data_IF_416018973851
#
_entry.id   IF_416018973851
#
_cell.length_a   1.000
_cell.length_b   1.000
_cell.length_c   1.000
_cell.angle_alpha   90.00
_cell.angle_beta   90.00
_cell.angle_gamma   90.00
#
_symmetry.space_group_name_H-M   'P 1'
#
loop_
_entity.id
_entity.type
_entity.pdbx_description
1 polymer ?
#
# COMPACT_ATOMS: atom_id res chain seq x y z
N UNK A 1 34.13 -11.94 -26.69
CA UNK A 1 34.06 -12.13 -25.83
C UNK A 1 34.06 -10.62 -25.08
N UNK A 2 32.34 -10.26 -24.85
CA UNK A 2 32.15 -8.82 -24.59
C UNK A 2 31.95 -8.93 -23.28
N UNK A 3 32.54 -8.56 -21.47
CA UNK A 3 32.79 -7.91 -20.80
C UNK A 3 31.37 -7.41 -20.45
N UNK A 4 30.41 -8.22 -19.46
CA UNK A 4 29.25 -7.48 -18.76
C UNK A 4 29.81 -6.28 -18.12
N UNK A 5 29.77 -5.07 -17.78
CA UNK A 5 30.47 -3.92 -16.47
C UNK A 5 29.50 -4.47 -15.35
N UNK A 6 28.67 -5.17 -15.43
CA UNK A 6 28.22 -5.51 -13.91
C UNK A 6 28.32 -7.02 -13.18
N UNK A 7 29.75 -6.57 -12.79
CA UNK A 7 29.81 -8.21 -12.31
C UNK A 7 29.27 -7.95 -10.64
N UNK A 8 28.35 -8.64 -11.05
CA UNK A 8 27.71 -9.32 -9.53
C UNK A 8 26.69 -10.62 -10.14
N UNK A 9 28.00 -11.23 -9.52
CA UNK A 9 27.69 -13.02 -9.25
C UNK A 9 26.92 -13.03 -8.19
N UNK A 10 25.63 -12.84 -7.77
CA UNK A 10 24.75 -13.23 -6.85
C UNK A 10 24.94 -14.42 -6.56
N UNK A 11 25.44 -14.83 -5.83
CA UNK A 11 25.90 -16.31 -5.53
C UNK A 11 24.39 -16.89 -5.49
N UNK A 12 24.07 -18.02 -5.76
CA UNK A 12 22.47 -18.89 -6.09
C UNK A 12 22.05 -18.69 -4.53
N UNK A 13 21.15 -17.69 -4.12
CA UNK A 13 20.06 -18.35 -3.50
C UNK A 13 19.71 -19.30 -3.13
N UNK A 14 19.52 -19.94 -2.24
CA UNK A 14 18.35 -21.49 -2.74
C UNK A 14 17.76 -21.37 -3.42
N UNK A 15 16.64 -22.47 -4.22
CA UNK A 15 15.60 -21.94 -4.70
C UNK A 15 14.65 -22.42 -4.02
N UNK A 16 14.21 -21.34 -3.04
CA UNK A 16 13.15 -21.15 -1.98
C UNK A 16 11.71 -21.95 -2.91
N UNK A 17 11.65 -22.61 -3.39
CA UNK A 17 10.26 -22.77 -4.04
C UNK A 17 9.78 -23.05 -2.68
N UNK A 18 9.25 -23.09 -1.62
CA UNK A 18 8.39 -23.42 -0.82
C UNK A 18 7.33 -22.50 -0.67
N UNK A 19 5.85 -23.22 -1.39
CA UNK A 19 4.93 -22.34 -1.72
C UNK A 19 3.70 -23.77 -0.43
N UNK A 20 3.92 -23.40 0.77
CA UNK A 20 2.91 -23.89 1.64
C UNK A 20 1.44 -22.46 1.72
N UNK A 21 0.75 -22.93 0.71
CA UNK A 21 -0.44 -22.23 0.73
C UNK A 21 -1.47 -21.73 2.50
N UNK A 22 -0.87 -20.29 2.85
CA UNK A 22 -1.21 -20.35 4.32
C UNK A 22 -2.84 -19.91 4.20
N UNK A 23 -3.30 -20.68 5.44
CA UNK A 23 -4.99 -20.66 5.46
C UNK A 23 -4.98 -18.78 5.56
N UNK A 24 -4.48 -18.36 5.60
CA UNK A 24 -4.86 -16.94 6.17
C UNK A 24 -3.20 -16.42 5.98
N UNK A 25 -3.50 -15.72 4.60
CA UNK A 25 -2.39 -14.97 4.28
C UNK A 25 -3.07 -13.24 4.05
N UNK A 26 -1.84 -12.59 4.10
CA UNK A 26 -1.78 -10.92 4.23
C UNK A 26 -2.02 -10.78 2.18
N UNK A 27 -2.86 -9.80 2.53
CA UNK A 27 -3.25 -9.26 1.16
C UNK A 27 -2.79 -7.53 0.90
N UNK A 28 -2.24 -6.66 -0.12
CA UNK A 28 -2.00 -5.53 0.34
C UNK A 28 -2.87 -4.57 0.48
N UNK A 29 -2.66 -3.77 1.70
CA UNK A 29 -3.60 -2.93 2.10
C UNK A 29 -3.89 -1.84 1.67
N UNK A 30 -2.57 -1.26 1.62
CA UNK A 30 -2.08 0.20 0.99
C UNK A 30 -0.83 0.39 0.37
N UNK A 31 -0.94 1.34 -0.23
CA UNK A 31 0.51 2.27 -0.26
C UNK A 31 0.46 3.40 0.11
N UNK A 32 1.36 4.14 0.47
CA UNK A 32 1.93 5.02 1.25
C UNK A 32 3.16 6.11 0.78
N UNK A 33 2.65 6.69 -0.30
CA UNK A 33 3.56 7.70 -0.84
C UNK A 33 4.08 9.00 -0.71
N UNK A 34 5.51 9.41 -1.03
CA UNK A 34 6.27 10.52 -0.53
C UNK A 34 5.90 11.06 -2.03
N UNK A 35 5.29 12.30 -2.43
CA UNK A 35 5.64 13.13 -3.52
C UNK A 35 6.39 14.51 -3.17
N UNK A 36 6.91 15.19 -3.84
CA UNK A 36 7.20 16.65 -3.90
C UNK A 36 6.30 17.30 -3.44
N UNK A 37 6.33 18.21 -3.30
CA UNK A 37 5.77 19.44 -2.75
C UNK A 37 4.69 20.04 -3.89
N UNK A 38 5.05 20.26 -4.71
CA UNK A 38 4.51 20.45 -6.11
C UNK A 38 3.75 18.99 -6.75
N UNK A 39 4.00 18.18 -6.96
CA UNK A 39 3.41 17.30 -7.16
C UNK A 39 2.36 17.21 -5.99
N UNK A 40 2.33 17.33 -4.66
CA UNK A 40 1.84 16.77 -3.64
C UNK A 40 0.00 17.72 -4.31
N UNK A 41 0.41 19.52 -4.26
CA UNK A 41 -0.46 20.47 -4.63
C UNK A 41 -1.26 19.78 -5.68
N UNK A 42 -0.43 19.79 -7.38
CA UNK A 42 -1.19 19.63 -8.12
C UNK A 42 -2.06 18.52 -8.27
N UNK A 43 -1.95 16.98 -6.99
CA UNK A 43 -3.09 15.97 -6.42
C UNK A 43 -4.11 16.43 -5.94
N UNK A 44 -3.93 17.51 -4.49
CA UNK A 44 -4.84 17.90 -3.97
C UNK A 44 -5.67 18.98 -5.19
N UNK A 45 -5.27 19.84 -5.78
CA UNK A 45 -6.20 20.61 -6.55
C UNK A 45 -6.90 19.96 -7.26
N UNK A 46 -6.25 18.41 -7.95
CA UNK A 46 -7.23 17.68 -8.97
C UNK A 46 -9.06 17.59 -9.07
N UNK A 47 -9.84 18.30 -9.83
CA UNK A 47 -10.58 17.98 -9.22
C UNK A 47 -10.98 16.24 -10.34
N UNK A 48 -10.45 16.03 -11.08
CA UNK A 48 -10.45 14.44 -11.83
C UNK A 48 -10.38 13.73 -10.86
N UNK A 49 -9.45 13.82 -10.27
CA UNK A 49 -9.03 12.64 -8.76
C UNK A 49 -10.28 12.83 -8.20
N UNK A 50 -10.98 14.00 -7.70
CA UNK A 50 -11.82 14.03 -6.26
C UNK A 50 -13.40 13.29 -6.71
N UNK A 51 -13.66 13.85 -8.23
CA UNK A 51 -14.89 13.61 -8.99
C UNK A 51 -15.17 12.67 -9.93
N UNK A 52 -13.92 12.10 -10.36
CA UNK A 52 -14.19 10.55 -11.44
C UNK A 52 -13.11 9.68 -11.09
N UNK A 53 -11.92 9.94 -10.69
CA UNK A 53 -11.15 8.81 -10.26
C UNK A 53 -11.49 7.91 -9.36
N UNK A 54 -11.35 8.41 -8.22
CA UNK A 54 -11.34 7.70 -6.65
C UNK A 54 -12.52 8.36 -5.77
N UNK A 55 -12.60 8.08 -4.90
CA UNK A 55 -13.26 8.59 -3.37
C UNK A 55 -12.17 9.03 -2.90
N UNK A 56 -12.12 10.17 -3.20
CA UNK A 56 -10.82 11.08 -2.64
C UNK A 56 -11.29 11.76 -0.83
N UNK A 57 -10.09 11.76 0.03
CA UNK A 57 -10.38 12.45 0.93
C UNK A 57 -9.21 13.04 1.61
N UNK A 58 -8.71 14.51 1.71
CA UNK A 58 -7.50 14.95 2.18
C UNK A 58 -8.05 15.18 3.55
N UNK A 59 -7.15 14.38 4.86
CA UNK A 59 -7.54 14.12 5.75
C UNK A 59 -6.13 14.19 6.52
N UNK A 60 -5.89 14.87 7.92
CA UNK A 60 -5.15 14.91 8.87
C UNK A 60 -5.83 14.05 9.66
N UNK A 61 -5.16 12.84 10.01
CA UNK A 61 -4.79 11.82 10.95
C UNK A 61 -4.37 12.10 12.50
N UNK A 62 -5.24 12.32 13.12
CA UNK A 62 -4.59 12.05 14.57
C UNK A 62 -4.51 10.52 15.48
N UNK A 63 -3.65 10.19 16.24
CA UNK A 63 -3.88 8.79 16.94
C UNK A 63 -3.07 9.03 17.81
N UNK A 64 -3.16 7.68 18.29
CA UNK A 64 -2.49 7.38 19.82
C UNK A 64 -0.94 8.12 20.40
N UNK A 65 -0.23 7.71 20.66
CA UNK A 65 0.75 8.24 21.03
C UNK A 65 1.55 9.93 20.52
N UNK A 66 0.61 10.88 20.07
CA UNK A 66 0.98 12.31 19.69
C UNK A 66 1.59 12.30 17.98
N UNK A 67 1.07 10.85 17.67
CA UNK A 67 1.08 10.68 15.97
C UNK A 67 -0.11 11.25 15.18
N UNK A 68 0.26 12.15 14.27
CA UNK A 68 -0.17 13.31 13.90
C UNK A 68 0.55 13.01 12.06
N UNK A 69 -0.27 12.83 11.23
CA UNK A 69 -0.17 12.78 9.95
C UNK A 69 -1.22 13.43 8.91
N UNK A 70 -0.99 14.12 7.78
CA UNK A 70 -1.48 14.93 6.43
C UNK A 70 -1.87 13.75 5.83
N UNK A 71 -2.72 13.18 4.82
CA UNK A 71 -2.25 12.78 3.59
C UNK A 71 -3.63 12.43 2.56
N UNK A 72 -3.64 13.14 1.31
CA UNK A 72 -4.74 12.78 0.38
C UNK A 72 -4.90 10.91 0.15
N UNK A 73 -6.20 10.58 0.29
CA UNK A 73 -6.12 9.14 0.28
C UNK A 73 -7.50 8.92 -0.74
N UNK A 74 -7.23 7.53 -1.54
CA UNK A 74 -7.68 7.50 -2.42
C UNK A 74 -7.99 6.06 -2.52
N UNK A 75 -9.88 5.58 -2.42
CA UNK A 75 -10.27 4.26 -2.11
C UNK A 75 -10.37 3.65 -2.84
N UNK A 76 -9.75 2.37 -2.48
CA UNK A 76 -10.51 1.46 -3.65
C UNK A 76 -11.73 0.61 -3.44
N UNK A 77 -11.98 -0.62 -3.48
CA UNK A 77 -12.88 -1.91 -3.17
C UNK A 77 -11.96 -2.54 -1.61
N UNK A 78 -10.28 -3.33 -2.06
CA UNK A 78 -10.20 -3.77 -1.08
C UNK A 78 -8.84 -3.33 -1.00
N UNK A 79 -8.19 -2.63 -1.52
CA UNK A 79 -7.36 -1.50 -0.86
C UNK A 79 -7.09 0.24 -1.28
N UNK A 80 -6.23 0.97 -0.99
CA UNK A 80 -6.26 1.84 -0.92
C UNK A 80 -4.74 2.15 -1.27
N UNK A 81 -4.93 3.72 -1.53
CA UNK A 81 -3.45 4.39 -1.30
C UNK A 81 -3.13 5.89 -1.03
N UNK A 82 -2.11 6.51 -0.11
CA UNK A 82 -2.73 7.59 -0.11
C UNK A 82 -1.45 8.30 -0.67
N UNK A 83 -1.01 10.03 -0.71
CA UNK A 83 0.01 10.80 -1.01
C UNK A 83 -0.14 11.58 1.17
N UNK A 84 1.52 11.53 1.32
CA UNK A 84 1.42 12.37 2.64
C UNK A 84 2.04 13.64 2.32
N UNK A 85 1.59 14.52 3.06
CA UNK A 85 1.94 15.76 2.87
C UNK A 85 3.24 16.26 3.46
N UNK A 86 4.12 16.49 2.31
CA UNK A 86 5.61 16.55 2.50
C UNK A 86 6.04 18.09 3.85
N UNK A 87 4.73 18.90 3.66
CA UNK A 87 5.22 19.96 5.03
C UNK A 87 4.73 19.82 6.01
N UNK A 88 3.64 18.88 6.18
CA UNK A 88 3.08 18.93 7.76
C UNK A 88 3.57 17.19 8.06
N UNK A 89 4.07 16.65 7.37
CA UNK A 89 4.55 14.85 7.69
C UNK A 89 6.27 15.32 7.72
N UNK A 90 6.79 16.16 8.64
CA UNK A 90 8.42 16.35 7.91
C UNK A 90 9.51 14.89 8.66
N UNK A 91 8.81 14.30 9.40
CA UNK A 91 9.90 13.14 9.72
C UNK A 91 9.69 12.69 8.40
N UNK A 92 11.23 11.86 8.68
CA UNK A 92 12.03 11.03 7.13
C UNK A 92 11.85 10.20 6.63
N UNK A 93 10.20 9.53 6.81
CA UNK A 93 9.50 8.41 6.60
C UNK A 93 9.53 7.83 5.08
N UNK A 94 10.76 7.38 4.90
CA UNK A 94 10.12 6.63 3.13
C UNK A 94 8.84 6.61 2.82
N UNK A 95 8.63 5.94 1.52
CA UNK A 95 7.63 5.43 1.04
C UNK A 95 7.20 3.95 2.12
N UNK A 96 6.12 3.65 1.40
CA UNK A 96 5.73 2.33 2.81
C UNK A 96 4.65 1.81 1.90
N UNK A 97 4.67 0.65 2.35
CA UNK A 97 3.82 -0.86 1.88
C UNK A 97 3.05 -1.79 2.92
N UNK A 98 1.66 -1.04 3.45
CA UNK A 98 1.07 -1.69 4.14
C UNK A 98 0.59 -3.29 3.41
N UNK A 99 0.49 -4.49 4.34
CA UNK A 99 -0.15 -5.30 3.82
C UNK A 99 -1.48 -5.44 5.02
N UNK A 100 -2.64 -6.37 4.88
CA UNK A 100 -3.52 -6.20 5.49
C UNK A 100 -4.13 -7.79 5.90
N UNK A 101 -4.62 -7.92 7.06
CA UNK A 101 -5.45 -9.54 7.28
C UNK A 101 -6.63 -9.53 7.70
N UNK A 102 -7.62 -10.51 7.02
CA UNK A 102 -8.85 -9.67 7.00
C UNK A 102 -9.78 -10.91 8.14
N UNK A 103 -9.68 -11.73 9.28
CA UNK A 103 -9.70 -12.36 10.40
C UNK A 103 -8.92 -12.04 11.30
N UNK A 104 -10.06 -11.81 12.66
CA UNK A 104 -9.42 -12.01 13.84
C UNK A 104 -8.02 -12.16 14.25
N UNK A 105 -7.71 -12.29 14.89
CA UNK A 105 -6.06 -12.96 15.56
C UNK A 105 -4.92 -13.17 14.05
N UNK A 106 -5.19 -13.27 12.72
CA UNK A 106 -4.27 -13.42 11.86
C UNK A 106 -3.09 -11.95 11.75
N UNK A 107 -3.19 -10.91 12.36
CA UNK A 107 -2.09 -10.63 12.86
C UNK A 107 -1.08 -11.18 13.89
N UNK A 108 -1.72 -11.92 14.51
CA UNK A 108 -1.05 -12.42 15.97
C UNK A 108 -0.05 -13.11 15.06
N UNK A 109 -0.80 -14.41 14.12
CA UNK A 109 -0.08 -15.30 13.67
C UNK A 109 0.85 -14.81 12.63
N UNK A 110 0.86 -13.99 11.86
CA UNK A 110 1.83 -13.38 11.07
C UNK A 110 3.14 -12.78 12.12
N UNK A 111 2.81 -12.11 13.18
CA UNK A 111 3.96 -11.65 14.56
C UNK A 111 4.21 -12.73 14.29
N UNK A 112 4.21 -14.13 15.25
CA UNK A 112 5.09 -15.03 15.90
C UNK A 112 5.88 -15.77 14.36
N UNK A 113 5.32 -15.76 12.89
CA UNK A 113 5.65 -15.97 11.90
C UNK A 113 7.09 -15.23 11.72
N UNK A 114 7.09 -14.25 11.48
CA UNK A 114 7.77 -13.14 11.22
C UNK A 114 9.16 -13.39 12.61
N UNK A 115 8.58 -13.43 13.53
CA UNK A 115 9.54 -13.08 14.66
C UNK A 115 10.32 -14.77 15.04
N UNK A 116 10.06 -16.24 14.27
CA UNK A 116 10.60 -17.02 14.27
C UNK A 116 11.49 -17.09 12.64
N UNK A 117 10.66 -16.78 11.34
CA UNK A 117 11.66 -16.85 10.23
C UNK A 117 12.82 -15.51 10.32
N UNK A 118 12.41 -14.51 10.99
CA UNK A 118 13.51 -13.33 10.84
C UNK A 118 14.46 -13.24 12.27
N UNK A 119 14.46 -14.33 13.50
CA UNK A 119 15.06 -14.20 14.13
C UNK A 119 15.03 -13.11 15.19
N UNK A 120 14.29 -12.14 14.83
CA UNK A 120 14.18 -10.85 15.60
C UNK A 120 12.45 -10.42 16.61
N UNK A 121 12.76 -9.39 17.11
CA UNK A 121 11.55 -9.08 17.99
C UNK A 121 10.74 -8.03 17.04
N UNK A 122 9.14 -8.73 17.01
CA UNK A 122 8.05 -8.28 15.62
C UNK A 122 7.17 -7.76 16.66
N UNK A 123 7.10 -6.79 16.94
CA UNK A 123 6.13 -6.19 17.80
C UNK A 123 4.55 -6.15 16.91
N UNK A 124 3.69 -6.12 18.11
CA UNK A 124 2.35 -5.79 18.00
C UNK A 124 1.90 -4.57 18.94
N UNK A 125 1.45 -3.61 17.99
CA UNK A 125 0.73 -2.17 18.58
C UNK A 125 -0.40 -1.63 18.31
N UNK A 126 -1.73 -1.97 18.83
CA UNK A 126 -2.57 -1.16 18.93
C UNK A 126 -2.62 0.18 18.69
N UNK A 127 -3.47 0.59 17.94
CA UNK A 127 -3.44 1.63 17.22
C UNK A 127 -5.13 2.71 17.34
N UNK A 128 -5.16 3.84 17.91
CA UNK A 128 -6.68 4.32 18.08
C UNK A 128 -6.67 5.24 17.58
N UNK A 129 -7.74 6.26 17.03
CA UNK A 129 -7.91 7.50 15.98
C UNK A 129 -8.94 8.09 17.09
N UNK A 130 -8.62 9.16 16.92
CA UNK A 130 -9.54 10.29 17.85
C UNK A 130 -10.82 10.39 16.77
N UNK A 131 -12.15 10.38 16.85
CA UNK A 131 -13.26 10.91 16.73
C UNK A 131 -14.10 11.17 17.68
N UNK A 132 -15.07 12.11 17.18
CA UNK A 132 -15.97 12.64 18.20
C UNK A 132 -15.10 13.34 19.59
N UNK A 133 -13.99 13.92 19.68
CA UNK A 133 -13.22 13.83 21.03
C UNK A 133 -13.27 12.54 21.68
N UNK A 134 -13.27 11.23 21.03
CA UNK A 134 -12.97 10.31 21.78
C UNK A 134 -12.16 9.45 21.21
N UNK A 135 -11.11 8.49 21.37
CA UNK A 135 -10.33 7.22 21.32
C UNK A 135 -11.34 6.23 20.87
N UNK A 136 -11.11 5.94 19.30
CA UNK A 136 -11.78 4.87 18.90
C UNK A 136 -10.49 3.89 18.79
N UNK A 137 -11.13 2.25 18.79
CA UNK A 137 -10.03 1.48 18.72
C UNK A 137 -10.01 0.96 16.84
N UNK A 138 -8.88 1.05 16.16
CA UNK A 138 -8.78 1.22 14.91
C UNK A 138 -8.40 -0.08 14.22
N UNK A 139 -6.53 0.01 14.62
CA UNK A 139 -6.21 -1.58 14.15
C UNK A 139 -4.94 -1.56 15.28
N UNK A 140 -4.43 -2.73 14.37
CA UNK A 140 -3.32 -3.38 15.20
C UNK A 140 -2.00 -2.89 14.02
N UNK A 141 -1.03 -2.77 14.60
CA UNK A 141 0.40 -2.05 13.78
C UNK A 141 1.36 -3.41 14.53
N UNK A 142 1.57 -4.33 13.32
CA UNK A 142 2.61 -5.57 13.23
C UNK A 142 3.78 -5.23 12.34
N UNK A 143 4.96 -5.24 13.10
CA UNK A 143 6.07 -4.84 12.50
C UNK A 143 7.29 -4.98 13.27
N UNK A 144 8.56 -4.10 12.69
CA UNK A 144 9.54 -4.13 13.62
C UNK A 144 10.11 -2.80 13.12
N UNK A 145 11.12 -1.73 14.14
CA UNK A 145 11.88 -0.91 14.04
C UNK A 145 12.65 -1.40 12.24
N UNK A 146 12.49 -0.68 11.63
CA UNK A 146 12.82 -0.38 9.95
C UNK A 146 14.12 1.11 9.91
N UNK A 147 14.21 1.64 10.86
CA UNK A 147 15.53 2.17 10.75
C UNK A 147 15.54 3.26 9.32
N UNK A 148 16.83 3.38 8.94
CA UNK A 148 16.47 4.29 7.40
C UNK A 148 16.36 3.19 6.13
N UNK A 149 15.77 2.14 6.35
CA UNK A 149 15.19 1.52 5.17
C UNK A 149 14.81 2.37 4.17
N UNK A 150 15.04 2.87 2.70
CA UNK A 150 13.91 3.27 1.32
C UNK A 150 13.34 2.83 1.81
N UNK A 151 12.33 1.89 2.66
CA UNK A 151 10.94 1.68 2.02
C UNK A 151 10.46 0.81 3.27
N UNK A 152 9.53 1.33 3.92
CA UNK A 152 8.76 0.64 5.41
C UNK A 152 7.74 -0.32 4.82
N UNK A 153 7.59 -0.96 5.46
CA UNK A 153 6.20 -2.49 5.71
C UNK A 153 6.14 -2.97 6.63
N UNK A 154 4.67 -3.22 6.70
CA UNK A 154 3.83 -3.72 8.10
C UNK A 154 2.47 -4.39 7.71
N UNK A 155 1.77 -5.09 8.56
CA UNK A 155 0.90 -5.83 8.38
C UNK A 155 -0.32 -5.06 9.37
N UNK A 156 -1.44 -4.84 9.06
CA UNK A 156 -2.53 -4.55 9.46
C UNK A 156 -3.77 -5.32 9.65
N UNK A 157 -4.12 -4.90 11.22
CA UNK A 157 -5.00 -5.90 11.48
C UNK A 157 -6.23 -5.30 12.11
N UNK A 158 -7.38 -4.97 11.64
CA UNK A 158 -8.91 -3.77 11.84
C UNK A 158 -9.06 -4.60 12.83
N UNK A 159 -9.33 -3.42 14.11
CA UNK A 159 -9.99 -3.73 15.34
C UNK A 159 -11.29 -4.29 15.29
N UNK A 160 -12.18 -5.39 15.73
CA UNK A 160 -13.52 -5.64 15.21
C UNK A 160 -14.39 -4.90 15.86
N UNK A 161 -14.00 -3.93 16.95
CA UNK A 161 -15.44 -2.88 17.21
C UNK A 161 -14.87 -1.77 16.47
N UNK A 162 -14.33 -1.09 15.51
CA UNK A 162 -13.72 0.22 14.40
C UNK A 162 -14.97 0.36 14.18
N UNK A 163 -15.73 -0.10 13.70
CA UNK A 163 -16.82 0.09 12.59
C UNK A 163 -18.44 0.30 13.71
N UNK A 164 -18.18 -0.42 15.29
CA UNK A 164 -19.08 0.00 16.00
C UNK A 164 -18.78 1.67 17.09
N UNK A 165 -18.04 1.87 16.67
CA UNK A 165 -17.40 3.03 17.27
C UNK A 165 -17.33 4.37 16.61
N UNK A 166 -16.98 3.88 14.87
CA UNK A 166 -16.19 5.24 14.22
C UNK A 166 -17.56 5.10 12.95
N UNK A 167 -18.63 6.35 12.62
CA UNK A 167 -19.32 6.30 12.04
C UNK A 167 -20.52 5.34 11.81
N UNK A 168 -20.62 4.75 13.22
CA UNK A 168 -22.22 3.66 13.15
C UNK A 168 -23.38 3.65 12.23
N UNK A 169 -23.50 5.07 12.06
CA UNK A 169 -24.77 4.90 11.20
C UNK A 169 -24.93 4.95 9.93
N UNK A 170 -23.59 4.64 9.47
CA UNK A 170 -23.35 4.38 7.53
C UNK A 170 -22.81 2.89 7.87
N UNK A 171 -23.13 2.61 6.57
CA UNK A 171 -22.99 1.08 6.14
C UNK A 171 -21.45 0.52 6.20
N UNK A 172 -21.06 -0.78 6.32
CA UNK A 172 -21.77 -1.75 6.35
C UNK A 172 -21.97 -1.77 7.82
N UNK A 173 -23.35 -2.34 8.16
CA UNK A 173 -24.14 -2.53 9.79
C UNK A 173 -23.33 -3.46 10.44
N UNK A 174 -22.71 -4.57 10.15
CA UNK A 174 -21.68 -5.35 10.56
C UNK A 174 -20.01 -5.44 10.03
N UNK A 175 -19.53 -6.50 10.47
CA UNK A 175 -17.98 -6.30 10.56
C UNK A 175 -17.04 -5.01 11.14
N UNK A 176 -15.95 -5.52 10.35
CA UNK A 176 -15.05 -4.29 11.39
C UNK A 176 -13.38 -4.63 11.16
N UNK A 177 -13.28 -5.88 10.25
CA UNK A 177 -11.81 -6.56 10.30
C UNK A 177 -11.43 -6.73 8.68
N UNK A 178 -12.15 -6.91 7.96
CA UNK A 178 -12.11 -7.16 6.30
C UNK A 178 -11.94 -5.53 5.93
N UNK A 179 -11.12 -5.14 5.48
CA UNK A 179 -10.48 -4.17 4.46
C UNK A 179 -11.45 -3.84 3.82
N UNK A 180 -12.25 -4.45 2.92
CA UNK A 180 -13.78 -3.91 2.26
C UNK A 180 -14.38 -3.56 3.29
N UNK A 181 -14.82 -4.08 4.04
CA UNK A 181 -16.17 -3.36 4.94
C UNK A 181 -15.67 -1.99 5.85
N UNK A 182 -14.39 -1.95 5.91
CA UNK A 182 -13.79 -0.33 6.00
C UNK A 182 -13.51 0.04 5.41
N UNK A 183 -13.15 -0.22 4.23
CA UNK A 183 -12.72 1.04 3.03
C UNK A 183 -14.60 1.13 2.67
N UNK A 184 -15.66 0.56 2.40
CA UNK A 184 -17.01 1.03 2.26
C UNK A 184 -17.50 2.10 3.17
N UNK A 185 -16.93 1.77 4.54
CA UNK A 185 -17.25 2.85 5.77
C UNK A 185 -16.57 3.94 5.22
N UNK A 186 -15.56 3.85 4.67
CA UNK A 186 -14.85 5.35 4.28
C UNK A 186 -15.34 6.04 3.06
N UNK A 187 -15.89 5.21 2.09
CA UNK A 187 -16.71 5.87 1.04
C UNK A 187 -17.50 6.10 1.12
N UNK A 188 -18.25 5.38 2.05
CA UNK A 188 -19.98 6.13 2.22
C UNK A 188 -19.69 7.57 3.49
N UNK A 189 -18.66 7.52 3.90
CA UNK A 189 -18.58 9.04 5.28
C UNK A 189 -17.79 9.81 3.60
N UNK A 190 -17.90 10.01 2.43
CA UNK A 190 -17.62 10.48 1.41
C UNK A 190 -18.91 11.17 0.81
N UNK A 191 -19.88 10.18 0.85
CA UNK A 191 -21.19 10.32 0.04
C UNK A 191 -21.35 9.37 -0.41
N UNK A 192 -20.93 8.19 -0.79
CA UNK A 192 -21.04 7.06 -0.88
C UNK A 192 -22.43 6.55 -1.01
N UNK A 193 -23.42 6.40 -2.30
CA UNK A 193 -25.38 6.15 -1.63
C UNK A 193 -25.21 4.94 -2.51
N UNK A 194 -24.60 4.82 -4.05
CA UNK A 194 -25.08 3.65 -5.08
C UNK A 194 -24.04 3.99 -5.87
N UNK A 195 -23.99 2.60 -5.77
CA UNK A 195 -22.74 1.76 -6.49
C UNK A 195 -22.84 1.73 -8.03
N UNK A 196 -24.44 2.12 -8.54
CA UNK A 196 -24.54 1.65 -9.94
C UNK A 196 -23.73 2.66 -11.20
N UNK A 197 -22.85 3.74 -10.26
CA UNK A 197 -22.17 4.35 -11.49
C UNK A 197 -20.49 4.81 -10.06
N UNK A 198 -19.66 3.91 -10.56
CA UNK A 198 -18.60 3.49 -9.59
C UNK A 198 -17.48 4.83 -10.09
N UNK A 199 -17.03 4.99 -9.03
CA UNK A 199 -15.69 5.74 -9.61
C UNK A 199 -14.58 4.81 -10.48
N UNK A 200 -13.47 5.68 -11.33
CA UNK A 200 -12.58 4.38 -11.91
C UNK A 200 -11.90 3.64 -11.56
N UNK A 201 -10.87 4.09 -10.25
CA UNK A 201 -10.08 3.18 -9.30
C UNK A 201 -11.09 2.31 -8.96
N UNK A 202 -10.56 1.05 -8.76
CA UNK A 202 -10.78 -0.23 -8.15
C UNK A 202 -10.32 -0.75 -7.24
N UNK A 203 -8.84 -1.07 -7.80
CA UNK A 203 -8.03 -1.53 -7.25
C UNK A 203 -6.47 -1.47 -7.36
N UNK A 204 -5.36 -1.61 -6.31
CA UNK A 204 -3.78 -1.20 -6.93
C UNK A 204 -3.59 -3.16 -7.30
N UNK A 205 -3.44 -3.74 -8.21
CA UNK A 205 -2.99 -5.43 -8.38
C UNK A 205 -1.37 -4.94 -8.62
N UNK A 206 -0.45 -4.38 -8.95
CA UNK A 206 0.76 -4.54 -9.63
C UNK A 206 1.73 -3.24 -8.53
N UNK A 207 2.71 -3.50 -8.02
CA UNK A 207 3.42 -2.72 -7.35
C UNK A 207 5.07 -2.85 -7.85
N UNK A 208 5.13 -1.73 -8.52
CA UNK A 208 6.88 -1.60 -9.16
C UNK A 208 7.61 -0.89 -8.29
N UNK A 209 8.65 -2.09 -7.61
CA UNK A 209 9.64 -1.00 -6.40
C UNK A 209 11.09 -0.82 -6.79
N UNK A 210 11.73 -0.03 -6.32
CA UNK A 210 13.44 0.14 -6.68
C UNK A 210 14.08 0.10 -5.32
N UNK A 211 14.68 -1.28 -5.04
CA UNK A 211 15.10 -1.00 -3.92
C UNK A 211 16.97 -1.19 -3.87
N UNK A 212 17.69 -1.33 -2.52
CA UNK A 212 18.86 -1.97 -2.87
C UNK A 212 18.64 -3.40 -2.94
N UNK A 213 19.76 -4.23 -2.73
CA UNK A 213 19.93 -5.86 -2.86
C UNK A 213 19.43 -6.44 -1.43
N UNK A 214 19.94 -5.78 -0.44
CA UNK A 214 19.62 -6.02 0.60
C UNK A 214 18.42 -6.00 1.26
N UNK A 215 17.55 -4.39 0.83
CA UNK A 215 16.03 -4.34 1.52
C UNK A 215 15.21 -4.98 0.30
N UNK A 216 15.76 -5.36 -0.79
CA UNK A 216 14.63 -6.30 -1.68
C UNK A 216 14.72 -7.23 -1.47
N UNK A 217 15.90 -8.32 -0.59
CA UNK A 217 15.52 -9.68 -0.19
C UNK A 217 14.82 -9.68 1.31
N UNK A 218 15.17 -8.97 2.21
CA UNK A 218 14.41 -8.78 3.38
C UNK A 218 13.03 -8.34 3.17
N UNK A 219 12.62 -7.80 2.45
CA UNK A 219 10.98 -7.38 2.30
C UNK A 219 9.96 -8.77 1.56
N UNK A 220 11.42 -9.13 0.48
CA UNK A 220 11.07 -10.95 -0.09
C UNK A 220 10.56 -12.12 1.02
N UNK A 221 11.24 -12.06 2.02
CA UNK A 221 11.23 -13.26 3.06
C UNK A 221 10.78 -12.59 3.91
N UNK A 222 9.93 -11.28 3.84
CA UNK A 222 8.70 -10.95 5.04
C UNK A 222 7.81 -11.41 4.09
N UNK A 223 7.10 -10.79 2.90
CA UNK A 223 6.30 -11.28 2.08
C UNK A 223 6.49 -12.72 1.88
N UNK A 224 6.73 -13.62 1.70
CA UNK A 224 7.08 -15.21 1.48
C UNK A 224 6.21 -15.42 3.13
N UNK A 225 6.46 -15.17 4.39
CA UNK A 225 6.34 -15.02 5.53
C UNK A 225 4.72 -14.86 5.33
N UNK A 226 3.90 -14.16 4.44
CA UNK A 226 2.55 -12.95 4.31
C UNK A 226 2.03 -14.26 3.40
N UNK A 227 2.33 -14.64 3.01
CA UNK A 227 1.97 -15.89 2.01
C UNK A 227 2.19 -15.53 0.09
N UNK A 228 3.07 -14.64 0.36
CA UNK A 228 3.41 -14.50 -1.05
C UNK A 228 4.29 -15.83 -1.68
N UNK A 229 4.36 -15.88 -2.82
CA UNK A 229 5.00 -16.92 -3.54
C UNK A 229 6.44 -16.06 -4.26
N UNK A 230 7.85 -16.23 -4.09
CA UNK A 230 8.99 -15.28 -4.64
C UNK A 230 9.29 -16.23 -5.26
N UNK A 231 9.85 -15.54 -6.51
CA UNK A 231 10.58 -16.16 -7.81
C UNK A 231 11.60 -14.88 -8.48
N UNK A 232 12.89 -15.28 -8.22
CA UNK A 232 13.92 -14.56 -8.82
C UNK A 232 14.15 -14.83 -10.49
N UNK A 233 14.54 -13.52 -11.06
CA UNK A 233 14.98 -13.55 -12.63
C UNK A 233 15.91 -12.67 -13.21
N UNK A 234 16.45 -12.46 -13.94
CA UNK A 234 17.99 -11.33 -14.35
C UNK A 234 17.29 -9.92 -13.88
N UNK A 235 15.76 -9.76 -13.90
CA UNK A 235 15.28 -8.29 -14.14
C UNK A 235 15.00 -8.07 -12.29
N UNK A 236 15.30 -9.15 -11.44
CA UNK A 236 14.93 -8.71 -10.09
C UNK A 236 13.98 -9.86 -9.74
N UNK A 237 13.20 -9.49 -8.31
CA UNK A 237 12.30 -10.29 -7.50
C UNK A 237 10.75 -10.07 -7.81
N UNK A 238 9.91 -11.16 -8.19
CA UNK A 238 8.67 -11.23 -8.47
C UNK A 238 7.63 -11.82 -7.38
N UNK A 239 6.84 -11.28 -6.29
CA UNK A 239 6.36 -11.79 -5.12
C UNK A 239 4.54 -11.50 -6.11
N UNK A 240 4.42 -12.98 -5.98
CA UNK A 240 3.08 -12.98 -6.22
C UNK A 240 1.90 -13.17 -5.23
N UNK A 241 1.33 -12.37 -4.69
CA UNK A 241 0.24 -12.68 -3.87
C UNK A 241 -1.13 -13.19 -4.05
N UNK A 242 -1.95 -13.09 -2.91
CA UNK A 242 -3.63 -13.61 -3.78
C UNK A 242 -3.96 -12.51 -4.66
N UNK A 243 -4.04 -11.08 -3.97
CA UNK A 243 -5.08 -10.44 -5.11
C UNK A 243 -3.71 -9.30 -5.86
N UNK A 244 -2.25 -9.44 -5.78
CA UNK A 244 -1.46 -8.49 -5.94
C UNK A 244 -0.11 -8.80 -6.27
N UNK A 245 0.28 -8.13 -6.98
CA UNK A 245 1.90 -8.55 -6.99
C UNK A 245 3.08 -7.45 -6.71
N UNK A 246 4.16 -7.84 -6.32
CA UNK A 246 5.33 -6.74 -5.99
C UNK A 246 6.13 -7.37 -7.32
N UNK A 247 7.09 -6.32 -7.82
CA UNK A 247 7.93 -6.38 -8.70
C UNK A 247 9.22 -5.58 -8.38
N UNK A 248 10.06 -6.03 -7.96
CA UNK A 248 11.27 -5.12 -7.19
C UNK A 248 12.44 -5.38 -7.74
N UNK A 249 12.65 -4.23 -8.41
CA UNK A 249 13.88 -3.80 -9.66
C UNK A 249 15.13 -3.29 -8.51
N UNK A 250 16.42 -3.19 -8.83
CA UNK A 250 17.61 -2.73 -8.50
C UNK A 250 17.16 -1.47 -8.01
N UNK A 251 17.96 -1.06 -6.73
CA UNK A 251 17.47 0.58 -7.10
C UNK A 251 18.43 1.18 -7.80
N UNK A 252 18.45 2.89 -8.87
CA UNK A 252 19.80 3.11 -8.65
C UNK A 252 19.33 4.87 -8.30
N UNK A 253 20.31 5.61 -8.23
CA UNK A 253 19.90 7.00 -7.65
C UNK A 253 18.81 7.76 -8.35
N UNK A 254 18.56 7.27 -9.36
CA UNK A 254 17.22 7.89 -9.97
C UNK A 254 15.77 7.40 -9.48
N UNK A 255 16.01 6.12 -9.40
CA UNK A 255 14.78 4.78 -8.79
C UNK A 255 14.96 4.43 -7.58
N UNK A 256 14.18 4.94 -6.30
CA UNK A 256 14.34 4.50 -5.06
C UNK A 256 12.82 4.57 -4.54
N UNK A 257 12.22 2.95 -3.66
CA UNK A 257 11.31 3.37 -2.97
C UNK A 257 10.07 2.64 -3.65
N UNK A 258 9.18 3.22 -3.72
CA UNK A 258 7.37 2.73 -5.02
C UNK A 258 7.97 3.79 -6.35
N UNK A 259 8.01 3.29 -7.49
CA UNK A 259 8.32 3.79 -8.58
C UNK A 259 7.10 3.67 -9.36
N UNK A 260 6.03 2.79 -9.56
CA UNK A 260 4.80 3.06 -10.25
C UNK A 260 4.26 1.81 -9.52
N UNK A 261 2.66 1.96 -9.89
CA UNK A 261 1.85 0.58 -9.19
C UNK A 261 1.08 0.44 -10.58
N UNK A 262 -0.12 -0.44 -10.56
CA UNK A 262 -1.12 -1.00 -11.74
C UNK A 262 -2.06 -1.04 -10.68
N UNK A 263 -3.33 -0.36 -11.54
CA UNK A 263 -5.18 -0.47 -11.08
C UNK A 263 -5.51 -0.77 -11.79
N UNK A 264 -6.71 -1.88 -11.35
CA UNK A 264 -7.73 -2.43 -11.97
C UNK A 264 -8.91 -1.54 -12.02
N UNK A 265 -9.52 -1.29 -12.79
CA UNK A 265 -10.54 0.05 -13.04
C UNK A 265 -12.02 -0.49 -13.50
N UNK A 266 -13.17 -0.53 -12.79
CA UNK A 266 -14.55 -0.53 -13.15
C UNK A 266 -14.84 -0.43 -14.38
N UNK A 267 -14.08 0.59 -15.47
CA UNK A 267 -14.49 0.77 -16.86
C UNK A 267 -13.27 1.33 -17.07
N UNK A 268 -13.41 1.35 -18.91
CA UNK A 268 -12.26 1.90 -19.42
C UNK A 268 -12.69 3.42 -19.59
N UNK A 269 -11.49 3.85 -19.48
CA UNK A 269 -11.54 5.71 -19.48
C UNK A 269 -11.48 6.29 -21.40
N UNK A 270 -12.77 6.54 -21.84
CA UNK A 270 -12.95 6.72 -23.13
C UNK A 270 -12.08 7.85 -23.68
N UNK A 271 -11.65 9.03 -23.04
CA UNK A 271 -11.28 9.75 -23.59
C UNK A 271 -9.67 10.74 -22.55
N UNK A 272 -9.26 11.35 -23.04
CA UNK A 272 -7.77 11.85 -22.07
C UNK A 272 -7.64 10.79 -21.39
N UNK A 273 -6.75 9.95 -21.74
CA UNK A 273 -5.96 8.54 -21.07
C UNK A 273 -4.59 8.95 -19.76
N UNK A 274 -4.22 10.33 -20.22
CA UNK A 274 -3.19 10.30 -19.60
C UNK A 274 -3.40 12.10 -18.58
N UNK A 275 -2.54 12.47 -17.55
CA UNK A 275 -2.92 13.13 -16.77
C UNK A 275 -1.74 13.26 -15.80
N UNK A 276 -1.08 14.26 -15.80
CA UNK A 276 0.27 14.45 -15.37
C UNK A 276 0.12 15.31 -13.54
N UNK A 277 0.82 15.40 -13.03
CA UNK A 277 0.42 15.85 -11.76
C UNK A 277 1.86 16.25 -11.04
N UNK A 278 2.48 17.55 -11.17
CA UNK A 278 3.84 17.96 -10.87
C UNK A 278 4.63 17.65 -12.33
N UNK A 279 5.96 17.68 -12.14
CA UNK A 279 6.65 16.93 -13.58
C UNK A 279 7.22 15.60 -13.18
N UNK A 280 6.94 14.74 -12.44
CA UNK A 280 7.05 13.74 -12.30
C UNK A 280 6.37 12.38 -11.79
N UNK A 281 5.10 13.09 -11.77
CA UNK A 281 4.23 11.96 -11.74
C UNK A 281 2.69 11.88 -12.98
N UNK A 282 2.40 10.50 -13.28
CA UNK A 282 2.02 10.75 -14.58
C UNK A 282 0.70 9.41 -14.23
N UNK A 283 -0.44 9.92 -14.47
CA UNK A 283 -1.46 8.70 -14.20
C UNK A 283 -2.14 8.30 -15.89
N UNK A 284 -1.73 6.46 -16.21
CA UNK A 284 -2.18 6.52 -17.73
C UNK A 284 -3.51 6.12 -17.87
N UNK A 285 -4.43 5.39 -18.37
CA UNK A 285 -5.60 4.51 -18.78
C UNK A 285 -5.06 4.23 -19.69
N UNK A 286 -5.40 2.66 -19.94
CA UNK A 286 -5.42 1.40 -20.81
C UNK A 286 -6.56 1.10 -21.50
N UNK A 287 -6.47 0.13 -22.72
CA UNK A 287 -7.68 -0.12 -23.16
C UNK A 287 -8.46 -1.04 -22.14
N UNK A 288 -7.56 -1.92 -21.48
CA UNK A 288 -7.73 -3.32 -20.57
C UNK A 288 -8.65 -3.19 -19.21
N UNK A 289 -9.04 -2.20 -19.20
CA UNK A 289 -9.64 -1.70 -17.78
C UNK A 289 -8.93 -1.52 -16.90
N UNK A 290 -6.98 -1.11 -17.30
CA UNK A 290 -6.44 -0.90 -16.00
C UNK A 290 -5.80 1.08 -16.19
N UNK A 291 -4.88 0.93 -15.69
CA UNK A 291 -4.32 2.43 -15.46
C UNK A 291 -2.98 2.22 -14.48
N UNK A 292 -2.01 2.07 -15.27
CA UNK A 292 -0.71 2.93 -14.29
C UNK A 292 -0.46 4.25 -13.99
N UNK A 293 -0.17 4.00 -12.76
CA UNK A 293 0.26 5.51 -11.99
C UNK A 293 1.75 5.24 -11.81
N UNK A 294 2.87 6.45 -12.42
CA UNK A 294 4.00 6.08 -12.68
C UNK A 294 4.45 7.55 -11.61
N UNK A 295 5.22 7.08 -10.62
CA UNK A 295 5.72 7.97 -9.68
C UNK A 295 6.60 9.24 -9.53
N UNK A 296 8.12 8.15 -10.40
CA UNK A 296 9.31 8.73 -10.68
C UNK A 296 9.79 8.03 -11.97
N UNK A 297 10.26 9.02 -13.03
CA UNK A 297 10.69 8.79 -14.24
C UNK A 297 10.19 8.85 -15.14
N UNK A 298 10.33 8.63 -16.38
CA UNK A 298 9.65 8.49 -18.14
C UNK A 298 10.29 6.94 -18.05
N UNK A 299 9.47 6.09 -18.19
CA UNK A 299 10.04 4.82 -19.24
C UNK A 299 10.47 4.61 -20.21
#
# INVERSE_FOLDING_TARGET
>A
MVSSPYGYRLSSLPFWSCSIALQRPATLSHLMIRPDAATYQALVESSFLREEFAWTEDRTTVANQNRSWRGLYLYGENNYFEFLDPVTTPWSSPDGIAFGVNEPGAGREIQGRLQTQLEREVGYWPRTRVYDGREVPWFDYIGYNQGDEPLWSWVMEFHPDFLKAWHPELPPSEGGITHRAVLTRYRATLGERDTSAPRYFKDVTEVMLALPPEVALRLAQKVATYGYTVAQNEQGLRCEGPTDRLFILPATPSYSGIIAFKMALHRNKPAQTLYRFGSQSTLMFHNDQTATWMLRGDF
#
